data_IF_658884117934
#
_entry.id   IF_658884117934
#
_cell.length_a   1.000
_cell.length_b   1.000
_cell.length_c   1.000
_cell.angle_alpha   90.00
_cell.angle_beta   90.00
_cell.angle_gamma   90.00
#
_symmetry.space_group_name_H-M   'P 1'
#
loop_
_entity.id
_entity.type
_entity.pdbx_description
1 polymer ?
#
# COMPACT_ATOMS: atom_id res chain seq x y z
N UNK A 1 2.37 -7.14 -5.52
CA UNK A 1 3.75 -5.83 -6.01
C UNK A 1 3.30 -4.90 -6.52
N UNK A 2 2.98 -4.81 -7.92
CA UNK A 2 2.92 -3.55 -8.67
C UNK A 2 1.85 -2.15 -7.60
N UNK A 3 0.87 -2.86 -6.61
CA UNK A 3 0.29 -1.46 -5.64
C UNK A 3 1.32 -1.39 -5.13
N UNK A 4 2.41 -2.45 -4.11
CA UNK A 4 3.41 -1.68 -3.27
C UNK A 4 4.33 -0.87 -4.57
N UNK A 5 4.48 -0.88 -5.18
CA UNK A 5 5.25 -0.20 -6.47
C UNK A 5 5.24 0.75 -6.54
N UNK A 6 3.67 0.94 -6.72
CA UNK A 6 2.98 2.18 -6.98
C UNK A 6 2.57 2.99 -5.97
N UNK A 7 2.82 2.73 -4.78
CA UNK A 7 3.02 3.53 -3.14
C UNK A 7 3.95 4.09 -3.12
N UNK A 8 5.33 3.58 -2.95
CA UNK A 8 6.70 3.80 -3.38
C UNK A 8 6.95 5.05 -4.13
N UNK A 9 6.57 4.97 -5.56
CA UNK A 9 6.63 5.45 -6.22
C UNK A 9 5.75 7.41 -6.58
N UNK A 10 4.59 6.97 -5.74
CA UNK A 10 3.32 7.97 -5.27
C UNK A 10 4.16 8.70 -4.64
N UNK A 11 5.59 8.24 -3.20
CA UNK A 11 5.80 9.22 -2.29
C UNK A 11 7.57 9.02 -2.51
N UNK A 12 7.37 9.31 -4.27
CA UNK A 12 9.13 9.41 -4.01
C UNK A 12 10.40 8.46 -4.15
N UNK A 13 10.36 7.25 -3.93
CA UNK A 13 11.08 6.39 -3.72
C UNK A 13 10.90 5.18 -4.73
N UNK A 14 12.38 5.10 -5.43
CA UNK A 14 12.66 4.75 -6.04
C UNK A 14 11.88 2.64 -6.48
N UNK A 15 11.52 2.38 -5.60
CA UNK A 15 11.32 0.98 -5.47
C UNK A 15 10.78 0.33 -3.94
N UNK A 16 10.59 -0.50 -4.05
CA UNK A 16 9.73 -1.85 -2.90
C UNK A 16 10.72 -2.09 -2.32
N UNK A 17 11.05 -2.81 -1.13
CA UNK A 17 12.27 -3.20 -0.45
C UNK A 17 11.00 -4.44 -0.16
N UNK A 18 10.41 -4.17 0.90
CA UNK A 18 9.23 -5.50 1.40
C UNK A 18 7.92 -4.85 0.77
N UNK A 19 7.13 -6.00 1.45
CA UNK A 19 5.63 -5.78 1.79
C UNK A 19 5.36 -6.55 3.03
N UNK A 20 4.62 -6.32 4.30
CA UNK A 20 5.18 -6.76 5.43
C UNK A 20 2.97 -6.96 5.62
N UNK A 21 3.17 -8.16 5.98
CA UNK A 21 1.21 -8.21 6.20
C UNK A 21 0.69 -8.83 8.22
N UNK A 22 2.60 -8.75 8.72
CA UNK A 22 2.18 -9.32 10.21
C UNK A 22 3.10 -8.31 10.87
N UNK A 23 3.19 -8.44 12.35
CA UNK A 23 3.90 -7.08 13.43
C UNK A 23 3.20 -5.26 13.29
N UNK A 24 2.32 -5.27 12.56
CA UNK A 24 1.73 -3.81 12.69
C UNK A 24 1.20 -3.68 14.19
N UNK A 25 1.23 -2.66 15.03
CA UNK A 25 0.03 -2.12 16.22
C UNK A 25 -0.44 -2.17 15.63
N UNK A 26 -1.97 -2.52 15.63
CA UNK A 26 -3.07 -2.40 15.27
C UNK A 26 -3.50 -0.17 15.07
N UNK A 27 -3.95 -0.08 13.54
CA UNK A 27 -4.28 1.29 13.06
C UNK A 27 -5.66 1.57 13.91
N UNK A 28 -6.12 2.03 14.98
CA UNK A 28 -7.45 2.63 15.36
C UNK A 28 -7.56 3.24 13.75
N UNK A 29 -8.78 2.85 13.10
CA UNK A 29 -9.83 3.57 12.27
C UNK A 29 -10.47 2.71 11.24
N UNK A 30 -10.90 3.53 10.38
CA UNK A 30 -11.30 3.16 9.08
C UNK A 30 -10.15 2.19 7.95
N UNK A 31 -10.78 1.26 7.89
CA UNK A 31 -10.20 0.54 6.71
C UNK A 31 -9.92 0.88 5.46
N UNK A 32 -9.42 1.97 4.87
CA UNK A 32 -9.89 2.60 3.42
C UNK A 32 -10.37 1.78 2.39
N UNK A 33 -8.73 0.66 2.10
CA UNK A 33 -9.19 -0.20 0.47
C UNK A 33 -9.12 -1.23 0.98
N UNK A 34 -9.43 -2.32 0.38
CA UNK A 34 -9.69 -3.97 0.12
C UNK A 34 -9.32 -4.07 -1.31
N UNK A 35 -8.68 -5.44 -1.29
CA UNK A 35 -8.78 -6.06 -2.64
C UNK A 35 -8.09 -4.75 -3.84
N UNK A 36 -6.93 -4.24 -3.54
CA UNK A 36 -6.40 -3.23 -4.26
C UNK A 36 -5.71 -4.21 -4.80
N UNK A 37 -5.94 -3.95 -6.66
CA UNK A 37 -5.07 -4.34 -7.62
C UNK A 37 -4.80 -3.42 -8.66
N UNK A 38 -3.68 -2.64 -8.79
CA UNK A 38 -3.02 -1.87 -9.62
C UNK A 38 -2.34 -2.38 -11.36
N UNK A 39 -2.29 -1.95 -11.88
CA UNK A 39 -1.88 -2.12 -13.59
C UNK A 39 -0.49 -1.82 -13.57
N UNK A 40 0.02 -0.96 -12.87
CA UNK A 40 1.14 -0.27 -12.91
C UNK A 40 1.22 0.95 -12.94
N UNK A 41 -0.03 1.54 -13.71
CA UNK A 41 0.22 2.62 -15.13
C UNK A 41 -0.53 3.73 -13.99
N UNK A 42 -1.08 3.71 -12.95
CA UNK A 42 -1.72 4.71 -11.74
C UNK A 42 -1.05 5.69 -11.55
N UNK A 43 -1.50 6.70 -11.34
CA UNK A 43 -0.77 7.56 -10.95
C UNK A 43 -0.91 7.89 -9.27
N UNK A 44 -2.10 7.13 -8.61
CA UNK A 44 -2.68 7.00 -7.44
C UNK A 44 -2.72 5.60 -7.43
N UNK A 45 -3.02 5.43 -5.86
CA UNK A 45 -3.42 3.74 -5.59
C UNK A 45 -5.12 4.17 -5.41
N UNK A 46 -5.86 5.35 -5.18
CA UNK A 46 -6.97 5.70 -5.55
C UNK A 46 -7.18 5.32 -6.81
N UNK A 47 -6.67 5.24 -7.75
CA UNK A 47 -6.73 5.00 -9.22
C UNK A 47 -7.01 3.50 -9.37
N UNK A 48 -6.55 2.42 -8.53
CA UNK A 48 -6.12 1.20 -8.99
C UNK A 48 -7.97 0.52 -8.26
N UNK A 49 -7.97 -0.81 -8.65
CA UNK A 49 -9.14 -1.74 -8.48
C UNK A 49 -9.09 -1.52 -7.36
N UNK A 50 -10.51 -1.29 -6.39
CA UNK A 50 -10.01 -1.68 -5.06
C UNK A 50 -11.74 -2.05 -4.47
N UNK A 51 -11.87 -2.34 -3.43
CA UNK A 51 -13.30 -2.71 -3.09
C UNK A 51 -14.54 -1.41 -2.92
N UNK A 52 -14.33 -0.33 -3.58
CA UNK A 52 -15.06 0.75 -2.78
C UNK A 52 -14.21 2.09 -1.44
N UNK A 53 -13.94 3.00 -1.23
CA UNK A 53 -13.67 3.91 -0.21
C UNK A 53 -14.29 3.06 0.82
N UNK A 54 -13.77 2.94 2.12
CA UNK A 54 -14.45 2.52 3.35
C UNK A 54 -15.56 1.87 3.56
N UNK A 55 -15.25 1.03 2.57
CA UNK A 55 -16.08 -0.41 2.31
C UNK A 55 -15.28 -1.91 2.40
N UNK A 56 -14.84 -2.15 3.54
CA UNK A 56 -13.99 -3.13 4.70
C UNK A 56 -14.83 -4.01 5.24
N UNK A 57 -15.03 -5.25 5.54
CA UNK A 57 -15.09 -5.97 5.92
C UNK A 57 -13.17 -6.95 6.60
N UNK A 58 -12.24 -6.44 6.28
CA UNK A 58 -10.92 -6.90 6.97
C UNK A 58 -10.84 -6.12 8.64
N UNK A 59 -10.42 -6.69 8.95
CA UNK A 59 -9.82 -6.02 10.30
C UNK A 59 -8.49 -5.48 10.44
N UNK A 60 -7.62 -5.21 11.43
CA UNK A 60 -6.42 -4.28 11.14
C UNK A 60 -5.30 -5.57 11.31
N UNK A 61 -5.83 -6.29 11.83
CA UNK A 61 -4.45 -7.55 11.61
C UNK A 61 -4.17 -8.10 10.29
N UNK A 62 -4.72 -7.98 9.02
CA UNK A 62 -4.59 -8.13 8.07
C UNK A 62 -4.34 -6.54 6.86
N UNK A 63 -4.09 -5.54 8.14
CA UNK A 63 -3.22 -4.58 7.34
C UNK A 63 -1.80 -4.77 6.78
N UNK A 64 -1.52 -4.03 5.48
CA UNK A 64 -0.29 -4.19 4.75
C UNK A 64 0.57 -3.25 4.63
N UNK A 65 1.65 -2.88 5.24
CA UNK A 65 2.54 -2.02 5.14
C UNK A 65 3.52 -2.32 3.92
N UNK A 66 4.07 -1.16 3.68
CA UNK A 66 5.76 -1.19 2.41
C UNK A 66 6.73 -0.43 2.82
N UNK A 67 7.92 -1.05 2.72
CA UNK A 67 8.42 -0.61 2.76
C UNK A 67 9.57 -0.24 1.69
N UNK A 68 9.67 0.95 1.44
CA UNK A 68 10.85 1.39 0.04
C UNK A 68 12.03 1.72 0.24
N UNK A 69 12.63 1.34 -0.58
CA UNK A 69 13.99 1.70 -1.03
C UNK A 69 14.76 3.05 -1.08
N UNK A 70 15.19 3.62 0.22
CA UNK A 70 16.17 4.93 0.32
C UNK A 70 17.22 4.95 -0.59
N UNK A 71 17.04 5.79 -1.41
CA UNK A 71 18.41 6.27 -1.85
C UNK A 71 19.59 6.97 -0.96
N UNK A 72 20.28 5.94 -0.59
CA UNK A 72 21.14 6.96 0.11
C UNK A 72 22.08 7.99 -0.78
N UNK A 73 22.20 9.16 -0.91
CA UNK A 73 23.24 9.75 -1.29
C UNK A 73 24.34 9.68 -1.12
N UNK A 74 24.95 8.96 -1.99
CA UNK A 74 26.34 8.50 -1.44
C UNK A 74 27.30 9.80 -1.84
#
# INVERSE_FOLDING_TARGET
MKDAELVCRMLGYPGVQEYITTNFTPVKGIIWLRYVGCTGRESSIADCSHGGWGNSYCYHGEDVGVTSIQEINV
#
